data_IF_912026814255
#
_entry.id   IF_912026814255
#
_cell.length_a   1.000
_cell.length_b   1.000
_cell.length_c   1.000
_cell.angle_alpha   90.00
_cell.angle_beta   90.00
_cell.angle_gamma   90.00
#
_symmetry.space_group_name_H-M   'P 1'
#
loop_
_entity.id
_entity.type
_entity.pdbx_description
1 polymer ?
#
# COMPACT_ATOMS: atom_id res chain seq x y z
N UNK A 1 -23.74 -10.09 17.80
CA UNK A 1 -22.94 -9.95 16.78
C UNK A 1 -21.59 -10.03 17.76
N UNK A 2 -21.28 -9.39 18.93
CA UNK A 2 -19.89 -9.15 19.19
C UNK A 2 -19.01 -10.56 19.74
N UNK A 3 -19.87 -11.43 20.02
CA UNK A 3 -19.69 -13.25 20.97
C UNK A 3 -18.59 -13.84 19.45
N UNK A 4 -19.49 -13.92 18.78
CA UNK A 4 -19.18 -14.96 17.35
C UNK A 4 -18.04 -14.43 16.84
N UNK A 5 -17.62 -13.15 17.01
CA UNK A 5 -16.20 -12.85 16.25
C UNK A 5 -14.91 -13.21 16.63
N UNK A 6 -14.78 -13.38 18.56
CA UNK A 6 -14.11 -14.05 19.25
C UNK A 6 -13.50 -15.01 19.43
N UNK A 7 -14.60 -16.26 18.49
CA UNK A 7 -14.42 -17.53 18.31
C UNK A 7 -13.14 -17.53 16.99
N UNK A 8 -14.11 -16.98 16.17
CA UNK A 8 -13.08 -16.66 14.68
C UNK A 8 -11.70 -15.85 14.97
N UNK A 9 -11.57 -15.12 16.15
CA UNK A 9 -10.36 -14.43 15.80
C UNK A 9 -8.89 -15.56 16.51
N UNK A 10 -9.97 -16.38 17.17
CA UNK A 10 -8.78 -17.31 17.80
C UNK A 10 -8.25 -17.96 17.18
N UNK A 11 -9.13 -18.72 16.21
CA UNK A 11 -8.59 -19.45 15.27
C UNK A 11 -7.72 -18.97 13.82
N UNK A 12 -8.00 -17.52 13.42
CA UNK A 12 -7.27 -16.99 12.97
C UNK A 12 -6.16 -16.83 13.13
N UNK A 13 -5.56 -16.55 14.83
CA UNK A 13 -4.13 -16.28 15.16
C UNK A 13 -3.09 -16.74 15.17
N UNK A 14 -2.89 -18.02 15.10
CA UNK A 14 -1.90 -18.75 14.23
C UNK A 14 -1.31 -18.57 12.83
N UNK A 15 -2.46 -18.20 12.05
CA UNK A 15 -2.78 -17.78 10.63
C UNK A 15 -1.31 -16.22 10.87
N UNK A 16 -2.42 -15.41 11.91
CA UNK A 16 -1.68 -14.26 11.80
C UNK A 16 -0.52 -14.22 11.94
N UNK A 17 -0.01 -14.98 12.86
CA UNK A 17 1.16 -15.18 13.85
C UNK A 17 2.43 -15.73 12.57
N UNK A 18 1.88 -16.57 11.91
CA UNK A 18 2.81 -16.82 10.71
C UNK A 18 2.72 -15.81 9.60
N UNK A 19 1.71 -15.08 9.33
CA UNK A 19 1.76 -13.85 8.16
C UNK A 19 2.45 -12.64 8.58
N UNK A 20 2.32 -12.27 10.47
CA UNK A 20 3.40 -11.75 10.65
C UNK A 20 4.79 -11.47 10.88
N UNK A 21 5.13 -13.27 11.23
CA UNK A 21 6.46 -13.21 10.83
C UNK A 21 7.04 -13.36 9.42
N UNK A 22 6.36 -13.89 8.73
CA UNK A 22 6.61 -13.79 7.12
C UNK A 22 6.98 -12.12 6.55
N UNK A 23 5.60 -11.35 7.35
CA UNK A 23 6.09 -9.79 6.81
C UNK A 23 7.43 -9.36 7.63
N UNK A 24 7.69 -9.54 9.12
CA UNK A 24 8.78 -8.84 9.49
C UNK A 24 10.22 -9.41 8.67
N UNK A 25 10.49 -11.06 8.62
CA UNK A 25 11.65 -11.38 7.92
C UNK A 25 11.28 -10.65 6.32
N UNK A 26 10.74 -10.79 5.68
CA UNK A 26 10.63 -9.58 4.19
C UNK A 26 10.91 -8.16 4.49
N UNK A 27 10.49 -7.57 5.60
CA UNK A 27 10.72 -6.56 5.93
C UNK A 27 12.43 -6.09 6.74
N UNK A 28 13.19 -7.12 7.15
CA UNK A 28 14.30 -7.18 7.33
C UNK A 28 15.13 -7.43 6.58
N UNK A 29 14.83 -8.23 5.48
CA UNK A 29 15.91 -8.22 4.22
C UNK A 29 15.55 -7.07 3.66
N UNK A 30 14.72 -6.17 3.01
CA UNK A 30 14.62 -4.56 2.56
C UNK A 30 15.32 -3.94 3.65
N UNK A 31 15.63 -3.89 4.75
CA UNK A 31 16.16 -3.13 5.61
C UNK A 31 17.65 -3.82 5.74
N UNK A 32 18.08 -4.91 5.49
CA UNK A 32 19.28 -5.46 5.12
C UNK A 32 20.04 -4.97 3.68
N UNK A 33 19.54 -4.21 3.17
CA UNK A 33 19.92 -4.39 1.60
C UNK A 33 19.82 -5.54 1.04
N UNK A 34 19.23 -7.07 1.08
CA UNK A 34 19.52 -7.92 0.56
C UNK A 34 18.38 -8.54 -0.25
N UNK A 35 17.10 -7.79 -0.64
CA UNK A 35 16.27 -7.36 -1.30
C UNK A 35 16.61 -5.67 -2.32
N UNK A 36 16.86 -5.98 -3.43
CA UNK A 36 16.57 -4.92 -4.21
C UNK A 36 16.10 -3.69 -3.95
N UNK A 37 16.32 -2.77 -3.59
CA UNK A 37 16.12 -1.49 -3.96
C UNK A 37 16.06 -0.57 -5.21
N UNK A 38 14.85 0.17 -5.74
CA UNK A 38 15.05 0.98 -7.07
C UNK A 38 14.70 2.32 -6.44
N UNK A 39 16.04 3.31 -6.80
CA UNK A 39 15.88 4.76 -6.68
C UNK A 39 15.74 5.46 -7.79
N UNK A 40 14.91 6.43 -7.67
CA UNK A 40 14.78 7.07 -9.18
C UNK A 40 15.30 8.61 -8.61
N UNK A 41 15.74 9.24 -9.75
CA UNK A 41 16.13 11.13 -9.64
C UNK A 41 15.03 12.10 -8.97
N UNK A 42 14.03 11.41 -9.20
CA UNK A 42 12.95 12.45 -8.45
C UNK A 42 12.28 12.25 -7.65
N UNK A 43 11.51 13.27 -6.90
CA UNK A 43 10.80 12.91 -5.53
C UNK A 43 9.56 12.12 -5.48
N UNK A 44 9.58 11.20 -4.61
CA UNK A 44 8.31 10.20 -4.73
C UNK A 44 7.86 10.21 -3.44
N UNK A 45 6.18 10.52 -3.63
CA UNK A 45 5.73 10.72 -1.98
C UNK A 45 4.45 9.16 -2.37
N UNK A 46 5.01 8.04 -1.60
CA UNK A 46 4.09 6.58 -1.36
C UNK A 46 2.81 7.45 -0.41
N UNK A 47 1.91 6.81 -0.70
CA UNK A 47 0.32 7.11 0.09
C UNK A 47 0.39 5.59 0.25
N UNK A 48 0.24 5.29 1.60
CA UNK A 48 0.16 3.96 1.98
C UNK A 48 -0.90 3.61 3.06
N UNK A 49 -1.66 2.50 3.71
CA UNK A 49 -2.16 2.36 4.91
C UNK A 49 -1.59 0.86 5.52
N UNK A 50 -1.62 0.74 6.68
CA UNK A 50 -1.17 -0.50 7.64
C UNK A 50 -2.75 -1.45 7.41
N UNK A 51 -3.86 -0.51 7.79
CA UNK A 51 -4.82 -1.90 7.54
C UNK A 51 -5.33 -1.96 5.71
N UNK A 52 -6.37 -3.01 6.07
CA UNK A 52 -6.80 -3.88 4.96
C UNK A 52 -8.42 -3.07 4.78
N UNK A 53 -8.81 -2.38 3.92
CA UNK A 53 -10.14 -2.27 3.84
C UNK A 53 -9.98 -0.53 2.55
N UNK A 54 -11.39 0.29 3.08
CA UNK A 54 -11.90 1.32 2.85
C UNK A 54 -10.93 2.33 3.37
N UNK A 55 -9.83 2.84 3.78
CA UNK A 55 -9.04 3.65 4.17
C UNK A 55 -8.69 5.10 3.84
N UNK A 56 -9.41 5.51 3.44
CA UNK A 56 -9.66 6.62 2.99
C UNK A 56 -8.38 6.87 2.10
N UNK A 57 -7.48 6.07 1.26
CA UNK A 57 -6.27 6.56 0.45
C UNK A 57 -6.52 7.26 -0.78
N UNK A 58 -8.00 6.79 -1.54
CA UNK A 58 -7.81 7.77 -2.44
C UNK A 58 -8.20 8.66 -2.52
N UNK A 59 -8.96 9.28 -1.16
CA UNK A 59 -9.26 10.31 -1.41
C UNK A 59 -7.90 11.54 -1.02
N UNK A 60 -7.56 10.74 0.09
CA UNK A 60 -6.38 11.23 0.80
C UNK A 60 -4.86 11.98 -0.46
N UNK A 61 -5.25 10.39 -1.67
CA UNK A 61 -4.31 11.03 -2.89
C UNK A 61 -5.02 12.44 -3.90
N UNK A 62 -6.03 12.15 -3.64
CA UNK A 62 -6.91 13.34 -4.49
C UNK A 62 -6.46 14.69 -4.13
N UNK A 63 -6.13 14.71 -3.02
CA UNK A 63 -5.85 16.13 -1.99
C UNK A 63 -5.00 16.56 -2.02
N UNK A 64 -3.92 15.45 -1.66
CA UNK A 64 -2.37 15.52 -2.09
C UNK A 64 -2.32 16.27 -3.52
N UNK A 65 -2.78 15.80 -4.47
CA UNK A 65 -1.87 16.28 -5.85
C UNK A 65 -3.20 17.33 -6.49
N UNK A 66 -4.48 17.91 -5.99
CA UNK A 66 -4.99 19.31 -5.65
C UNK A 66 -3.74 19.82 -5.19
N UNK A 67 -3.20 20.05 -3.84
CA UNK A 67 -2.23 20.60 -3.22
C UNK A 67 -1.02 21.30 -4.05
N UNK A 68 -0.57 19.63 -4.68
CA UNK A 68 0.64 19.87 -5.54
C UNK A 68 0.54 20.92 -6.76
N UNK A 69 -0.52 20.59 -7.98
CA UNK A 69 -1.14 21.57 -8.94
C UNK A 69 -1.83 23.18 -7.86
N UNK A 70 -2.00 23.23 -7.00
CA UNK A 70 -1.85 24.75 -6.68
C UNK A 70 -0.73 25.64 -6.72
N UNK A 71 0.07 24.67 -5.99
CA UNK A 71 1.62 25.04 -6.08
C UNK A 71 2.51 25.47 -7.50
N UNK A 72 1.61 24.67 -8.47
CA UNK A 72 2.33 24.45 -10.05
C UNK A 72 3.58 23.54 -9.87
N UNK A 73 3.09 22.29 -9.07
CA UNK A 73 3.73 21.46 -9.67
C UNK A 73 3.65 20.19 -10.24
N UNK A 74 4.06 20.14 -11.61
CA UNK A 74 3.90 18.68 -12.07
C UNK A 74 3.91 17.82 -11.59
N UNK A 75 3.23 17.07 -11.27
CA UNK A 75 2.91 15.09 -10.44
C UNK A 75 2.29 14.32 -11.45
N UNK A 76 2.81 13.16 -11.50
CA UNK A 76 1.86 11.84 -12.03
C UNK A 76 1.27 10.96 -10.93
N UNK A 77 0.38 10.52 -10.61
CA UNK A 77 -0.17 9.63 -9.99
C UNK A 77 0.32 8.32 -10.90
N UNK A 78 0.51 7.16 -9.66
CA UNK A 78 0.83 5.58 -9.94
C UNK A 78 -0.19 4.91 -9.01
N UNK A 79 -1.02 4.05 -9.94
CA UNK A 79 -1.92 2.86 -8.94
C UNK A 79 -1.88 1.99 -9.67
N UNK A 80 -1.58 0.50 -8.37
CA UNK A 80 -1.91 -0.59 -8.77
C UNK A 80 -2.74 -1.07 -10.23
N UNK A 81 -3.82 -0.48 -9.92
CA UNK A 81 -5.01 -0.97 -10.97
C UNK A 81 -5.39 -1.91 -10.71
N UNK A 82 -5.44 -2.51 -8.66
CA UNK A 82 -6.28 -3.97 -8.95
C UNK A 82 -7.44 -4.09 -9.05
N UNK A 83 -7.88 -5.31 -9.88
CA UNK A 83 -9.03 -5.63 -10.08
C UNK A 83 -9.02 -5.31 -11.79
N UNK A 84 -8.26 -4.78 -12.17
CA UNK A 84 -8.60 -4.09 -13.78
C UNK A 84 -8.18 -6.09 -14.09
N UNK A 85 -8.79 -6.44 -16.15
CA UNK A 85 -8.58 -7.60 -16.71
C UNK A 85 -7.29 -7.80 -17.37
N UNK A 86 -6.63 -6.19 -17.64
CA UNK A 86 -5.57 -6.14 -18.74
C UNK A 86 -4.14 -6.33 -18.09
N UNK A 87 -2.87 -6.41 -18.17
CA UNK A 87 -1.75 -6.14 -18.00
C UNK A 87 -1.10 -5.23 -18.64
N UNK A 88 0.13 -5.30 -18.20
CA UNK A 88 1.30 -4.28 -18.14
C UNK A 88 1.08 -2.79 -17.56
N UNK A 89 1.59 -1.93 -17.69
CA UNK A 89 1.89 -0.63 -17.55
C UNK A 89 0.63 -0.09 -18.85
N UNK A 90 0.07 0.75 -18.34
CA UNK A 90 -1.29 1.63 -18.90
C UNK A 90 -1.25 3.04 -18.33
N UNK A 91 -1.30 4.09 -19.32
CA UNK A 91 -1.50 5.63 -19.38
C UNK A 91 -2.69 6.01 -19.48
N UNK A 92 -3.33 5.98 -18.05
CA UNK A 92 -4.53 6.70 -17.76
C UNK A 92 -4.90 8.01 -18.10
N UNK A 93 -5.56 8.18 -19.36
CA UNK A 93 -5.63 9.68 -19.62
C UNK A 93 -6.62 11.00 -18.59
#
# INVERSE_FOLDING_TARGET
MALQRKHLGLFLWPISFIYGLITDIRNALFNTGILKQVSFDLPIISVGNITVGGTGKTPHVECLVNILESEKIKCATLSRGYGRKTKGLIEAN
#
